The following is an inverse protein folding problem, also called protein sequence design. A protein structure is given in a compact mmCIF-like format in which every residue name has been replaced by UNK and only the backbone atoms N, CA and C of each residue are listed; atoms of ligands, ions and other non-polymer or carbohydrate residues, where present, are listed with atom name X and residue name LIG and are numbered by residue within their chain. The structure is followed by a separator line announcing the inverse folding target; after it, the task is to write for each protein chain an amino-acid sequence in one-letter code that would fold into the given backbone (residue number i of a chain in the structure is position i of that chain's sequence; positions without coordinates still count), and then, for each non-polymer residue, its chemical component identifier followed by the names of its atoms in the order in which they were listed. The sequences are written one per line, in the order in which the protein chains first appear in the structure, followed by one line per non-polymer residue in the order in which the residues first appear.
data_IF_079579195027
#
_entry.id   IF_079579195027
#
_cell.length_a   1.000
_cell.length_b   1.000
_cell.length_c   1.000
_cell.angle_alpha   90.00
_cell.angle_beta   90.00
_cell.angle_gamma   90.00
#
_symmetry.space_group_name_H-M   'P 1'
#
loop_
_entity.id
_entity.type
_entity.pdbx_description
1 polymer ?
#
# COMPACT_ATOMS: atom_id res chain seq x y z
N UNK A 1 -2.99 8.91 -10.54
CA UNK A 1 -2.27 7.82 -10.30
C UNK A 1 -0.79 7.56 -10.43
N UNK A 2 0.34 7.12 -9.78
CA UNK A 2 1.73 6.91 -10.26
C UNK A 2 1.95 6.27 -12.04
N UNK A 3 0.96 5.49 -11.93
CA UNK A 3 0.80 4.94 -13.62
C UNK A 3 0.05 3.74 -13.63
N UNK A 4 -0.35 2.78 -14.74
CA UNK A 4 -0.59 1.64 -14.82
C UNK A 4 -0.36 0.61 -14.18
N UNK A 5 -1.19 0.08 -13.71
CA UNK A 5 -1.08 -1.05 -12.72
C UNK A 5 -0.51 -1.21 -11.40
N UNK A 6 0.12 0.66 -11.08
CA UNK A 6 0.60 0.83 -9.66
C UNK A 6 -0.27 0.46 -8.63
N UNK A 7 0.02 0.19 -6.99
CA UNK A 7 -0.78 -0.26 -6.52
C UNK A 7 -1.99 0.87 -6.19
N UNK A 8 -1.44 2.30 -6.30
CA UNK A 8 -2.50 3.28 -5.65
C UNK A 8 -3.54 2.97 -7.12
N UNK A 9 -3.25 2.76 -8.45
CA UNK A 9 -4.43 2.20 -9.36
C UNK A 9 -5.30 1.93 -8.82
N UNK A 10 -4.86 0.53 -8.43
CA UNK A 10 -5.61 -1.09 -8.21
C UNK A 10 -5.94 -0.20 -6.85
N UNK A 11 -5.99 0.73 -6.08
CA UNK A 11 -6.66 1.12 -4.69
C UNK A 11 -7.76 1.95 -5.40
N UNK A 12 -7.38 2.75 -6.09
CA UNK A 12 -8.79 3.25 -6.87
C UNK A 12 -9.61 3.12 -7.13
N UNK A 13 -9.35 1.79 -8.65
CA UNK A 13 -10.31 0.62 -8.79
C UNK A 13 -11.03 -0.41 -8.01
N UNK A 14 -10.39 -0.83 -6.95
CA UNK A 14 -10.71 -1.63 -5.67
C UNK A 14 -11.84 -0.74 -4.87
N UNK A 15 -11.66 0.97 -4.76
CA UNK A 15 -12.27 1.95 -3.93
C UNK A 15 -14.12 2.04 -5.00
N UNK A 16 -13.81 1.82 -6.33
CA UNK A 16 -14.66 2.51 -7.18
C UNK A 16 -15.84 1.10 -7.08
N UNK A 17 -14.75 -0.04 -7.43
CA UNK A 17 -15.83 -1.17 -7.63
C UNK A 17 -16.16 -1.19 -6.24
N UNK A 18 -16.08 -1.25 -5.23
CA UNK A 18 -17.02 -1.20 -3.80
C UNK A 18 -17.76 -0.15 -3.63
N UNK A 19 -17.75 0.97 -4.20
CA UNK A 19 -18.65 1.93 -3.71
C UNK A 19 -19.81 2.17 -4.68
N UNK A 20 -19.03 1.76 -6.17
CA UNK A 20 -20.22 1.54 -6.88
C UNK A 20 -19.87 2.82 -8.01
N UNK A 21 -18.62 4.01 -7.63
CA UNK A 21 -18.78 5.22 -8.31
C UNK A 21 -17.52 5.01 -9.65
N UNK A 22 -17.97 6.18 -9.91
CA UNK A 22 -17.42 6.55 -11.57
C UNK A 22 -16.25 7.30 -11.41
N UNK A 23 -14.98 7.06 -11.60
CA UNK A 23 -14.06 8.10 -11.65
C UNK A 23 -13.05 7.74 -12.92
N UNK A 24 -12.82 8.54 -13.86
CA UNK A 24 -11.76 8.56 -14.69
C UNK A 24 -10.53 8.35 -14.24
N UNK A 25 -9.65 7.05 -14.82
CA UNK A 25 -7.91 7.43 -14.24
C UNK A 25 -6.89 8.54 -15.36
N UNK A 26 -5.95 8.89 -14.61
CA UNK A 26 -5.23 9.56 -15.24
C UNK A 26 -4.00 9.28 -14.41
N UNK A 27 -3.53 8.13 -15.77
CA UNK A 27 -2.24 7.83 -15.11
C UNK A 27 -0.85 8.87 -15.43
N UNK A 28 0.58 9.07 -14.03
CA UNK A 28 1.56 9.83 -14.36
C UNK A 28 2.75 9.65 -14.51
N UNK A 29 3.27 9.91 -14.57
CA UNK A 29 5.42 9.26 -14.53
C UNK A 29 5.34 9.30 -13.07
N UNK A 30 4.51 8.62 -12.44
CA UNK A 30 5.04 8.76 -10.84
C UNK A 30 4.47 9.90 -9.78
N UNK A 31 4.49 9.50 -8.39
CA UNK A 31 3.83 10.20 -7.23
C UNK A 31 3.86 11.84 -7.32
N UNK A 32 5.04 12.09 -7.55
CA UNK A 32 5.46 13.43 -7.63
C UNK A 32 4.60 13.99 -8.31
N UNK A 33 4.33 14.24 -10.03
CA UNK A 33 3.52 14.76 -10.53
C UNK A 33 2.13 14.70 -9.84
N UNK A 34 1.65 13.80 -10.11
CA UNK A 34 0.24 13.51 -9.59
C UNK A 34 -0.19 13.98 -8.35
N UNK A 35 0.76 14.26 -7.28
CA UNK A 35 0.56 14.90 -6.14
C UNK A 35 0.27 16.66 -6.43
N UNK A 36 1.21 16.86 -7.70
CA UNK A 36 1.01 18.25 -7.83
C UNK A 36 -0.07 18.64 -8.11
N UNK A 37 -0.64 17.59 -9.38
CA UNK A 37 -1.99 18.33 -10.02
C UNK A 37 -2.98 17.94 -8.58
N UNK A 38 -3.35 17.17 -7.82
CA UNK A 38 -3.81 17.33 -6.46
C UNK A 38 -3.72 18.75 -6.17
N UNK A 39 -2.72 19.04 -5.33
CA UNK A 39 -2.60 20.07 -5.02
C UNK A 39 -3.03 21.39 -5.84
N UNK A 40 -2.98 21.04 -6.56
CA UNK A 40 -3.05 22.62 -8.19
C UNK A 40 -4.43 22.13 -8.52
N UNK A 41 -5.10 21.39 -7.57
CA UNK A 41 -6.70 21.24 -8.17
C UNK A 41 -7.08 20.56 -9.75
N UNK A 42 -5.92 20.09 -10.92
CA UNK A 42 -6.12 19.75 -11.92
C UNK A 42 -6.79 18.05 -11.06
N UNK A 43 -6.62 17.55 -10.89
CA UNK A 43 -7.47 16.58 -10.32
C UNK A 43 -7.90 16.27 -8.71
N UNK A 44 -9.27 15.56 -8.53
CA UNK A 44 -9.88 16.30 -7.26
C UNK A 44 -9.16 15.15 -6.13
N UNK A 45 -8.44 14.27 -6.25
CA UNK A 45 -8.15 13.04 -5.74
C UNK A 45 -7.36 12.24 -5.78
N UNK A 46 -6.59 11.57 -4.56
CA UNK A 46 -5.39 9.95 -5.41
C UNK A 46 -5.21 9.38 -4.36
N UNK A 47 -5.04 8.03 -4.23
CA UNK A 47 -4.34 7.14 -3.38
C UNK A 47 -2.92 7.73 -2.90
N UNK A 48 -2.46 7.73 -2.14
CA UNK A 48 -0.89 8.19 -1.79
C UNK A 48 -0.29 7.12 -0.95
N UNK A 49 1.14 7.28 -0.95
CA UNK A 49 1.72 6.22 0.21
C UNK A 49 1.58 7.35 1.47
N UNK A 50 1.38 6.89 2.30
CA UNK A 50 1.58 7.92 3.97
C UNK A 50 2.61 8.55 4.03
N UNK A 51 3.94 8.27 3.82
CA UNK A 51 4.81 9.00 4.43
C UNK A 51 5.23 9.68 2.89
N UNK A 52 4.89 9.74 1.95
CA UNK A 52 4.83 10.83 0.94
C UNK A 52 4.18 11.85 0.82
N UNK A 53 2.77 11.29 1.71
CA UNK A 53 1.60 12.78 2.02
C UNK A 53 1.68 13.04 3.15
N UNK A 54 2.15 12.74 4.28
CA UNK A 54 2.40 13.42 5.38
C UNK A 54 2.53 15.03 5.29
N UNK A 55 3.79 15.14 4.61
CA UNK A 55 4.26 16.71 4.53
C UNK A 55 3.12 17.77 3.79
N UNK A 56 2.43 17.37 2.97
CA UNK A 56 1.77 18.14 2.01
C UNK A 56 -0.03 18.00 2.86
N UNK A 57 -0.30 17.31 3.36
CA UNK A 57 -1.55 16.75 4.69
C UNK A 57 -1.01 17.92 6.12
N UNK A 58 0.19 17.73 6.22
CA UNK A 58 0.55 18.87 7.66
C UNK A 58 0.45 20.42 6.85
N UNK A 59 0.90 20.55 5.97
CA UNK A 59 0.84 22.03 5.52
C UNK A 59 -0.51 22.66 4.82
N UNK A 60 -1.01 21.78 4.81
CA UNK A 60 -2.82 22.23 4.56
C UNK A 60 -2.80 22.04 3.17
N UNK A 61 -1.78 21.68 2.57
CA UNK A 61 -1.96 21.89 1.06
C UNK A 61 -3.07 20.90 0.26
N UNK A 62 -3.22 19.45 1.01
CA UNK A 62 -4.88 18.43 0.43
C UNK A 62 -5.20 18.18 2.10
N UNK A 63 -6.42 17.86 1.80
CA UNK A 63 -6.70 17.20 2.93
C UNK A 63 -7.20 15.41 3.09
N UNK A 64 -5.98 14.63 3.76
CA UNK A 64 -6.37 12.94 4.41
C UNK A 64 -8.50 12.81 4.44
N UNK A 65 -8.88 12.06 3.68
CA UNK A 65 -10.24 11.82 3.07
C UNK A 65 -9.99 10.45 4.26
N UNK A 66 -9.34 9.19 4.15
CA UNK A 66 -9.78 8.26 4.38
C UNK A 66 -8.32 7.49 4.46
N UNK A 67 -7.79 6.56 5.94
CA UNK A 67 -7.32 5.10 5.35
C UNK A 67 -6.89 4.40 4.84
N UNK A 68 -6.51 3.89 3.89
CA UNK A 68 -6.67 2.30 3.45
C UNK A 68 -6.34 1.14 4.09
N UNK A 69 -5.78 1.22 5.27
CA UNK A 69 -5.50 -0.09 5.94
C UNK A 69 -6.84 -0.11 7.08
N UNK A 70 -6.36 -1.49 7.82
CA UNK A 70 -7.72 -2.11 8.53
C UNK A 70 -7.46 -1.07 10.28
N UNK A 71 -6.44 -0.24 10.47
CA UNK A 71 -6.74 0.58 11.51
C UNK A 71 -6.43 2.01 10.89
N UNK A 72 -6.50 3.03 11.83
CA UNK A 72 -5.99 4.15 11.81
C UNK A 72 -4.77 4.56 11.85
N UNK A 73 -4.07 5.38 11.34
CA UNK A 73 -2.23 5.81 11.28
C UNK A 73 -2.42 6.42 12.09
N UNK A 74 -1.26 6.37 12.77
CA UNK A 74 -0.96 7.25 14.24
C UNK A 74 -0.08 8.39 13.86
N UNK A 75 -0.24 8.70 13.01
CA UNK A 75 0.34 10.01 12.41
C UNK A 75 -0.97 11.03 12.26
N UNK A 76 -2.21 10.00 11.94
CA UNK A 76 -3.33 10.63 11.73
C UNK A 76 -4.42 10.19 11.91
N UNK A 77 -4.28 10.42 13.50
CA UNK A 77 -5.48 9.59 14.56
C UNK A 77 -6.91 10.27 14.29
N UNK A 78 -7.11 11.41 13.70
CA UNK A 78 -8.41 12.07 13.11
C UNK A 78 -8.86 11.47 12.04
N UNK A 79 -8.17 10.79 10.89
CA UNK A 79 -8.47 10.33 9.32
C UNK A 79 -8.95 9.03 9.81
N UNK A 80 -10.48 8.95 9.10
CA UNK A 80 -11.17 7.68 9.74
C UNK A 80 -10.08 6.15 8.70
N UNK A 81 -10.58 4.99 8.62
CA UNK A 81 -10.27 4.12 7.91
C UNK A 81 -11.30 3.94 7.15
N UNK A 82 -11.04 3.69 5.69
CA UNK A 82 -11.98 3.66 4.37
C UNK A 82 -13.35 2.54 4.99
N UNK A 83 -13.19 1.48 6.00
CA UNK A 83 -13.83 0.54 6.51
C UNK A 83 -15.16 1.49 7.38
N UNK A 84 -14.61 2.20 8.59
CA UNK A 84 -14.87 3.26 9.18
C UNK A 84 -16.16 4.28 8.18
N UNK A 85 -15.78 4.49 7.02
CA UNK A 85 -16.28 5.28 6.51
C UNK A 85 -17.56 4.27 5.22
N UNK A 86 -17.75 3.02 6.03
CA UNK A 86 -18.78 2.63 5.12
C UNK A 86 -18.18 1.85 4.33
N UNK A 87 -16.74 2.08 3.56
CA UNK A 87 -16.93 1.20 2.20
C UNK A 87 -15.36 0.14 2.83
N UNK A 88 -16.65 -1.30 2.99
CA UNK A 88 -16.08 -2.51 3.21
C UNK A 88 -14.93 -3.34 2.71
N UNK A 89 -14.38 -4.23 2.95
CA UNK A 89 -13.01 -5.14 2.25
C UNK A 89 -12.86 -4.41 1.12
N UNK A 90 -12.48 -2.89 1.64
CA UNK A 90 -11.59 -1.95 0.93
C UNK A 90 -9.89 -1.78 1.37
N UNK A 91 -9.61 -3.01 1.88
CA UNK A 91 -8.15 -2.45 2.87
C UNK A 91 -7.35 -2.75 1.67
N UNK A 92 -6.54 -1.64 1.79
CA UNK A 92 -5.28 -1.55 0.99
C UNK A 92 -4.04 -1.25 1.57
N UNK A 93 -2.82 -2.11 1.34
CA UNK A 93 -1.72 -1.81 1.84
C UNK A 93 -0.74 -2.22 1.01
N UNK A 94 0.52 -1.54 0.95
CA UNK A 94 1.81 -1.90 0.20
C UNK A 94 2.60 -2.64 1.29
N UNK A 95 2.72 -3.79 0.42
CA UNK A 95 3.67 -4.73 1.44
C UNK A 95 5.36 -4.58 0.46
N UNK A 96 6.50 -4.84 1.69
CA UNK A 96 7.80 -5.25 0.75
C UNK A 96 8.31 -6.55 1.40
N UNK A 97 8.70 -7.38 0.65
CA UNK A 97 9.20 -8.65 1.40
C UNK A 97 10.48 -8.83 0.71
N UNK A 98 11.17 -9.78 1.21
CA UNK A 98 12.90 -10.24 0.42
C UNK A 98 12.18 -11.95 -0.17
N UNK A 99 12.86 -11.95 -1.33
CA UNK A 99 12.31 -13.22 -2.05
C UNK A 99 14.09 -13.42 -2.18
N UNK A 100 14.05 -14.93 -2.68
CA UNK A 100 16.04 -16.16 -2.85
C UNK A 100 15.40 -16.79 -4.14
N UNK A 101 16.05 -17.09 -4.96
CA UNK A 101 16.00 -17.88 -6.33
C UNK A 101 15.31 -19.42 -6.00
N UNK A 102 14.43 -20.00 -6.80
CA UNK A 102 13.91 -21.39 -6.41
C UNK A 102 15.36 -22.20 -6.28
N UNK A 103 14.86 -23.17 -5.23
CA UNK A 103 16.14 -24.35 -5.24
C UNK A 103 16.74 -23.73 -3.91
N UNK A 104 16.60 -22.85 -3.16
CA UNK A 104 17.34 -22.71 -2.25
C UNK A 104 17.77 -23.82 -0.99
N UNK A 105 18.38 -24.16 -0.52
CA UNK A 105 18.77 -25.28 0.18
C UNK A 105 17.81 -24.64 1.59
N UNK A 106 17.01 -25.86 1.85
CA UNK A 106 16.00 -25.33 3.61
C UNK A 106 17.20 -24.68 4.70
N UNK A 107 18.38 -25.18 4.90
CA UNK A 107 19.29 -24.56 6.17
C UNK A 107 19.57 -23.21 5.55
N UNK A 108 19.64 -22.76 4.43
CA UNK A 108 20.25 -21.17 4.23
C UNK A 108 19.20 -20.67 4.32
N UNK A 109 17.83 -21.17 3.75
CA UNK A 109 16.47 -20.37 3.80
C UNK A 109 16.55 -19.89 5.26
N UNK A 110 16.56 -20.93 6.02
CA UNK A 110 16.14 -20.68 7.81
C UNK A 110 17.45 -19.68 8.46
N UNK A 111 18.18 -19.62 7.82
CA UNK A 111 19.62 -18.85 8.45
C UNK A 111 18.96 -17.21 8.01
N UNK A 112 18.63 -17.53 7.12
CA UNK A 112 18.25 -15.83 6.17
C UNK A 112 16.87 -15.46 6.83
N UNK A 113 16.17 -16.21 7.05
CA UNK A 113 15.01 -15.86 8.05
C UNK A 113 15.21 -15.89 9.16
N UNK A 114 16.05 -16.33 9.74
CA UNK A 114 16.20 -15.56 11.36
C UNK A 114 16.99 -14.54 11.25
N UNK A 115 17.85 -14.61 10.71
CA UNK A 115 18.87 -13.16 10.76
C UNK A 115 18.19 -11.75 10.52
N UNK A 116 16.99 -11.92 9.10
CA UNK A 116 16.38 -11.39 8.84
C UNK A 116 15.17 -10.70 10.17
N UNK A 117 14.63 -11.60 10.53
CA UNK A 117 13.73 -11.16 11.66
C UNK A 117 14.26 -10.36 13.00
N UNK A 118 15.24 -11.35 13.16
CA UNK A 118 16.78 -10.30 13.98
C UNK A 118 16.48 -8.98 13.78
N UNK A 119 17.01 -8.88 12.60
CA UNK A 119 17.61 -7.28 12.07
C UNK A 119 15.66 -6.61 12.17
N UNK A 120 14.73 -7.12 11.75
CA UNK A 120 13.29 -6.10 12.03
C UNK A 120 13.17 -6.08 12.93
N UNK A 121 13.78 -6.91 14.25
CA UNK A 121 12.87 -6.59 15.61
C UNK A 121 13.92 -5.92 16.29
N UNK A 122 14.92 -5.38 15.85
CA UNK A 122 16.02 -4.20 16.75
C UNK A 122 15.37 -2.98 16.12
N UNK A 123 15.91 -1.92 17.03
CA UNK A 123 15.31 -0.78 17.72
C UNK A 123 15.88 0.27 16.28
N UNK A 124 17.02 -0.18 16.18
CA UNK A 124 17.28 0.66 14.98
C UNK A 124 16.53 0.53 13.71
N UNK A 125 15.97 -1.07 13.06
CA UNK A 125 15.39 -0.78 12.15
C UNK A 125 13.99 -0.47 12.47
N UNK A 126 13.41 -0.64 13.69
CA UNK A 126 12.12 -0.38 13.93
C UNK A 126 11.83 1.14 14.07
N UNK A 127 12.77 1.96 14.29
CA UNK A 127 12.63 3.55 14.34
C UNK A 127 13.03 3.90 12.82
N UNK A 128 13.66 3.09 12.32
CA UNK A 128 13.68 3.50 10.47
C UNK A 128 12.67 3.30 9.62
N UNK A 129 11.81 2.44 10.04
CA UNK A 129 10.97 1.83 9.37
C UNK A 129 9.63 3.16 10.15
N UNK A 130 9.38 3.20 11.13
CA UNK A 130 7.97 4.17 11.60
C UNK A 130 8.53 5.90 10.78
N UNK A 131 10.00 5.82 10.87
CA UNK A 131 10.10 7.17 9.69
C UNK A 131 9.49 7.16 8.43
N UNK A 132 9.31 6.36 8.21
CA UNK A 132 8.89 5.76 6.70
C UNK A 132 7.29 5.34 6.73
N UNK A 133 6.68 5.58 7.83
CA UNK A 133 5.52 4.65 8.50
C UNK A 133 5.32 3.42 7.97
N UNK A 134 6.21 2.74 8.05
CA UNK A 134 6.27 1.25 8.50
C UNK A 134 6.10 0.24 8.98
N UNK A 135 5.52 -1.01 8.96
CA UNK A 135 5.73 -1.66 10.34
C UNK A 135 5.90 -2.65 9.81
N UNK A 136 7.29 -3.12 11.00
CA UNK A 136 7.65 -4.61 10.65
C UNK A 136 7.01 -5.79 10.63
N UNK A 137 6.97 -6.87 10.18
CA UNK A 137 6.13 -7.95 10.40
C UNK A 137 6.87 -9.04 9.81
N UNK A 138 7.76 -9.54 11.04
CA UNK A 138 8.65 -10.51 11.26
C UNK A 138 7.76 -11.75 10.85
N UNK A 139 8.21 -13.10 10.48
CA UNK A 139 7.41 -14.33 9.96
C UNK A 139 8.09 -15.11 9.59
N UNK A 140 7.43 -16.31 9.20
CA UNK A 140 8.23 -17.49 8.67
C UNK A 140 8.36 -17.32 7.07
N UNK A 141 9.03 -18.28 6.39
CA UNK A 141 9.04 -18.25 4.90
C UNK A 141 7.66 -18.46 4.62
N UNK A 142 6.87 -19.57 5.27
CA UNK A 142 5.56 -20.37 4.99
C UNK A 142 4.29 -19.26 5.10
N UNK A 143 4.46 -18.29 6.40
CA UNK A 143 3.29 -17.69 6.37
C UNK A 143 3.24 -16.20 5.51
N UNK A 144 4.64 -16.20 4.88
CA UNK A 144 4.79 -15.09 3.60
C UNK A 144 4.41 -15.30 2.54
N UNK A 145 4.80 -16.81 1.98
CA UNK A 145 4.65 -17.48 0.82
C UNK A 145 2.52 -17.28 0.98
N UNK A 146 1.97 -17.72 2.17
CA UNK A 146 0.51 -18.13 2.23
C UNK A 146 0.14 -16.85 1.96
N UNK A 147 0.82 -15.73 2.83
CA UNK A 147 0.04 -14.33 2.47
C UNK A 147 0.06 -13.73 0.73
N UNK A 148 1.55 -13.89 0.36
CA UNK A 148 1.27 -13.46 -1.01
C UNK A 148 0.77 -14.31 -2.16
N UNK A 149 0.14 -15.47 -1.33
CA UNK A 149 -0.61 -16.24 -2.66
C UNK A 149 -2.40 -15.44 -2.33
N UNK A 150 -2.34 -15.20 -1.11
CA UNK A 150 -3.89 -14.79 -0.86
C UNK A 150 -3.76 -13.20 -1.83
N UNK A 151 -2.23 -12.34 -1.70
CA UNK A 151 -2.76 -10.96 -1.91
C UNK A 151 -2.94 -11.28 -4.01
N UNK A 152 -1.97 -12.15 -4.20
CA UNK A 152 -2.00 -12.19 -5.44
C UNK A 152 -3.20 -12.81 -6.31
N UNK A 153 -4.03 -13.66 -5.61
CA UNK A 153 -5.37 -14.10 -5.78
C UNK A 153 -6.62 -13.10 -5.69
N UNK A 154 -6.36 -11.97 -4.62
CA UNK A 154 -7.48 -11.25 -4.20
C UNK A 154 -7.12 -9.94 -5.07
N UNK A 155 -5.60 -9.39 -5.46
CA UNK A 155 -5.75 -8.73 -6.75
C UNK A 155 -5.92 -8.98 -8.02
N UNK A 156 -5.33 -10.50 -8.28
CA UNK A 156 -6.00 -11.00 -9.65
C UNK A 156 -7.26 -10.64 -9.97
N UNK A 157 -8.00 -11.00 -9.09
CA UNK A 157 -10.17 -11.25 -9.08
C UNK A 157 -10.16 -9.80 -9.89
N UNK A 158 -9.79 -8.81 -8.38
CA UNK A 158 -9.83 -6.89 -8.74
C UNK A 158 -9.61 -6.71 -10.29
N UNK A 159 -8.24 -7.21 -10.64
CA UNK A 159 -7.76 -6.86 -11.95
C UNK A 159 -8.70 -7.20 -13.26
N UNK A 160 -8.63 -8.79 -13.33
CA UNK A 160 -10.01 -9.54 -13.82
C UNK A 160 -11.32 -8.77 -13.99
N UNK A 161 -11.45 -8.27 -13.25
CA UNK A 161 -13.00 -7.82 -12.90
C UNK A 161 -13.16 -6.43 -13.19
N UNK A 162 -12.22 -5.48 -13.53
CA UNK A 162 -12.10 -4.22 -13.47
C UNK A 162 -11.77 -3.90 -15.25
N UNK A 163 -11.04 -4.98 -15.94
CA UNK A 163 -10.48 -5.07 -16.99
C UNK A 163 -8.87 -4.01 -17.13
N UNK A 164 -8.11 -3.75 -15.94
CA UNK A 164 -6.95 -3.48 -16.32
C UNK A 164 -5.92 -4.51 -16.92
N UNK A 165 -5.43 -3.22 -18.25
CA UNK A 165 -4.41 -3.84 -19.06
C UNK A 165 -3.11 -3.17 -18.68
N UNK A 166 -2.04 -4.22 -18.09
CA UNK A 166 -0.63 -3.32 -18.52
C UNK A 166 -0.13 -3.17 -20.03
N UNK A 167 0.43 -2.09 -20.47
CA UNK A 167 1.17 -1.99 -21.42
C UNK A 167 2.09 -2.03 -21.53
#
# INVERSE_FOLDING_TARGET
SPGNGSPHHLAMEMFKLRTGTFMTHIPYRGAAPAMQDVMGGQVPCMFLDLAAGLPVIQSGKVRALAIGSAQRATQLPNVPTLAEGGVKNSEVFAFQGILAPAGLPSATTGRLNAELNKALDSEAVKKRMADFSMEALPGTPDQFRAFARAESKRWGEIIRTVGIKLD
#
